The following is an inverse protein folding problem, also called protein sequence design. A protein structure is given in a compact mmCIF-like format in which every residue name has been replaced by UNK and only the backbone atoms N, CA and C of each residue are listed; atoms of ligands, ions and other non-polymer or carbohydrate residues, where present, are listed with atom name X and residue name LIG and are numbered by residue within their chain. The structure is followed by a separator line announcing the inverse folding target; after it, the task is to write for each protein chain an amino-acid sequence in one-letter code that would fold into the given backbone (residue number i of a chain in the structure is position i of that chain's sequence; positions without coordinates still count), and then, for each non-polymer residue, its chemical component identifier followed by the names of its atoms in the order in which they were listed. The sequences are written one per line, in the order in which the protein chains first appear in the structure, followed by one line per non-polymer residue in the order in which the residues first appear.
data_IF_720049687083
#
_entry.id   IF_720049687083
#
_cell.length_a   1.000
_cell.length_b   1.000
_cell.length_c   1.000
_cell.angle_alpha   90.00
_cell.angle_beta   90.00
_cell.angle_gamma   90.00
#
_symmetry.space_group_name_H-M   'P 1'
#
loop_
_entity.id
_entity.type
_entity.pdbx_description
1 polymer ?
#
# COMPACT_ATOMS: atom_id res chain seq x y z
N UNK A 1 -3.42 47.93 -7.61
CA UNK A 1 -2.04 48.32 -6.86
C UNK A 1 -1.09 48.69 -7.41
N UNK A 2 -0.38 49.64 -6.50
CA UNK A 2 1.49 50.02 -7.41
C UNK A 2 2.17 49.99 -5.95
N UNK A 3 3.12 49.37 -6.40
CA UNK A 3 4.55 50.06 -5.37
C UNK A 3 4.66 51.54 -4.84
N UNK A 4 4.61 51.98 -3.92
CA UNK A 4 5.08 53.51 -3.46
C UNK A 4 6.63 53.70 -3.04
N UNK A 5 7.03 52.19 -2.43
CA UNK A 5 8.14 52.58 -2.03
C UNK A 5 9.00 50.97 -1.78
N UNK A 6 9.91 51.02 -1.83
CA UNK A 6 10.96 50.01 -1.28
C UNK A 6 11.84 50.13 -0.62
N UNK A 7 12.52 50.00 0.58
CA UNK A 7 13.30 49.78 1.42
C UNK A 7 13.87 48.60 1.83
N UNK A 8 15.61 48.71 2.11
CA UNK A 8 16.21 47.65 2.74
C UNK A 8 16.49 48.19 4.42
N UNK A 9 15.85 47.58 5.17
CA UNK A 9 16.17 47.88 6.76
C UNK A 9 16.92 46.83 7.40
N UNK A 10 17.44 47.26 8.31
CA UNK A 10 18.27 45.62 9.36
C UNK A 10 16.68 45.57 9.83
N UNK A 11 17.06 43.92 10.32
CA UNK A 11 15.41 43.58 10.93
C UNK A 11 15.68 43.98 13.01
N UNK A 12 16.85 44.23 13.55
CA UNK A 12 16.74 44.91 14.46
C UNK A 12 16.14 46.00 15.24
N UNK A 13 16.89 47.08 14.57
CA UNK A 13 16.79 48.47 15.04
C UNK A 13 16.43 49.55 13.64
N UNK A 14 15.80 48.73 12.80
CA UNK A 14 14.96 49.24 11.80
C UNK A 14 15.62 50.59 10.91
N UNK A 15 17.02 50.31 10.95
CA UNK A 15 17.77 51.44 10.68
C UNK A 15 17.80 51.10 9.10
N UNK A 16 17.62 51.94 8.06
CA UNK A 16 17.16 51.93 6.89
C UNK A 16 18.34 52.03 6.01
N UNK A 17 18.46 50.86 5.37
CA UNK A 17 20.33 50.94 4.19
C UNK A 17 20.54 51.31 3.43
N UNK A 18 18.63 51.32 2.85
CA UNK A 18 18.86 51.55 1.40
C UNK A 18 17.16 52.45 1.30
N UNK A 19 16.83 53.43 0.38
CA UNK A 19 15.32 53.75 0.62
C UNK A 19 15.29 54.40 -1.30
N UNK A 20 13.96 53.60 -1.91
CA UNK A 20 13.82 53.62 -2.85
C UNK A 20 12.59 53.93 -3.53
N UNK A 21 11.60 55.19 -3.46
CA UNK A 21 10.59 55.72 -4.32
C UNK A 21 10.21 55.67 -5.52
N UNK A 22 9.14 55.40 -5.83
CA UNK A 22 8.79 54.86 -7.23
C UNK A 22 7.15 56.25 -7.71
N UNK A 23 7.62 56.37 -8.83
CA UNK A 23 6.76 57.46 -8.63
C UNK A 23 5.23 56.80 -10.32
N UNK A 24 4.38 58.00 -10.02
CA UNK A 24 3.47 57.33 -11.05
C UNK A 24 4.06 57.00 -12.58
N UNK A 25 3.58 56.61 -13.51
CA UNK A 25 3.98 56.21 -14.75
C UNK A 25 5.26 54.90 -14.62
N UNK A 26 5.96 55.20 -16.12
CA UNK A 26 7.62 54.36 -15.96
C UNK A 26 8.83 54.74 -14.83
N UNK A 27 9.09 53.65 -14.19
CA UNK A 27 9.89 53.84 -13.47
C UNK A 27 11.48 53.32 -14.24
N UNK A 28 12.53 53.76 -14.45
CA UNK A 28 14.12 53.47 -15.00
C UNK A 28 14.79 52.87 -13.86
N UNK A 29 15.58 51.53 -14.25
CA UNK A 29 16.38 50.89 -13.15
C UNK A 29 17.65 50.81 -14.30
N UNK A 30 18.74 52.07 -14.05
CA UNK A 30 19.44 52.52 -15.53
C UNK A 30 20.93 51.70 -14.55
N UNK A 31 21.74 51.61 -15.29
CA UNK A 31 23.60 51.45 -15.23
C UNK A 31 24.25 52.83 -14.64
N UNK A 32 24.64 52.96 -13.82
CA UNK A 32 25.85 54.11 -13.51
C UNK A 32 26.96 53.70 -14.23
N UNK A 33 27.44 53.97 -15.46
CA UNK A 33 28.62 54.01 -16.51
C UNK A 33 29.84 53.74 -15.89
N UNK A 34 30.08 53.00 -15.47
CA UNK A 34 31.82 52.67 -15.91
C UNK A 34 33.01 51.70 -14.91
N UNK A 35 31.83 50.26 -15.77
CA UNK A 35 32.58 49.10 -15.67
C UNK A 35 32.18 48.21 -16.53
N UNK A 36 33.64 48.33 -17.08
CA UNK A 36 34.09 47.44 -18.49
C UNK A 36 33.59 45.74 -17.95
N UNK A 37 33.14 45.34 -17.03
CA UNK A 37 32.71 44.36 -17.37
C UNK A 37 31.24 44.05 -17.44
N UNK A 38 31.51 43.34 -18.45
CA UNK A 38 29.17 43.16 -18.82
C UNK A 38 28.55 42.34 -17.71
N UNK A 39 27.76 42.86 -17.24
CA UNK A 39 26.55 42.04 -16.50
C UNK A 39 26.67 42.00 -14.93
N UNK A 40 27.59 42.56 -14.42
CA UNK A 40 27.25 42.50 -13.00
C UNK A 40 27.36 44.31 -12.51
N UNK A 41 26.38 44.89 -11.72
CA UNK A 41 25.98 44.64 -10.47
C UNK A 41 24.59 45.32 -10.44
N UNK A 42 23.45 44.69 -9.28
CA UNK A 42 22.10 45.28 -9.40
C UNK A 42 21.19 45.09 -9.70
N UNK A 43 20.99 45.37 -11.28
CA UNK A 43 19.82 45.13 -12.05
C UNK A 43 18.86 44.53 -11.57
N UNK A 44 19.30 42.97 -11.87
CA UNK A 44 18.50 41.75 -11.92
C UNK A 44 18.30 41.49 -10.13
N UNK A 45 19.47 41.76 -9.80
CA UNK A 45 19.09 41.98 -7.96
C UNK A 45 18.08 42.76 -7.44
N UNK A 46 17.72 43.49 -7.50
CA UNK A 46 16.66 44.58 -7.74
C UNK A 46 15.62 44.25 -7.98
N UNK A 47 14.91 43.54 -9.10
CA UNK A 47 13.96 42.66 -9.79
C UNK A 47 13.65 41.55 -8.63
N UNK A 48 15.06 40.68 -8.59
CA UNK A 48 14.64 39.79 -7.41
C UNK A 48 14.00 40.26 -6.14
N UNK A 49 14.69 41.21 -5.61
CA UNK A 49 14.21 41.34 -3.99
C UNK A 49 12.72 42.28 -3.95
N UNK A 50 12.17 42.63 -5.34
CA UNK A 50 10.80 42.78 -5.27
C UNK A 50 9.75 41.30 -5.33
N UNK A 51 10.47 40.45 -6.57
CA UNK A 51 9.70 39.60 -6.44
C UNK A 51 9.83 38.07 -4.87
N UNK A 52 11.24 38.82 -3.96
CA UNK A 52 11.20 37.83 -2.79
C UNK A 52 10.10 38.65 -1.69
N UNK A 53 9.93 39.99 -1.63
CA UNK A 53 8.98 40.68 -1.48
C UNK A 53 7.47 40.58 -1.32
N UNK A 54 7.14 40.09 -3.01
CA UNK A 54 6.56 39.44 -3.39
C UNK A 54 5.98 37.61 -3.46
N UNK A 55 7.14 37.32 -2.35
CA UNK A 55 6.84 36.00 -1.91
C UNK A 55 7.73 34.86 -2.13
N UNK A 56 8.30 35.37 -3.29
CA UNK A 56 8.95 34.25 -3.54
C UNK A 56 10.39 33.30 -3.02
N UNK A 57 10.59 32.22 -3.19
CA UNK A 57 11.44 31.16 -2.07
C UNK A 57 12.72 31.55 -2.12
N UNK A 58 12.88 31.60 -3.11
CA UNK A 58 14.72 31.16 -3.37
C UNK A 58 15.50 32.27 -3.14
N UNK A 59 15.70 32.87 -1.93
CA UNK A 59 16.45 34.28 -1.27
C UNK A 59 17.83 34.31 -1.67
N UNK A 60 18.28 33.13 -1.62
CA UNK A 60 19.99 32.73 -2.10
C UNK A 60 19.92 33.37 -4.09
N UNK A 61 19.16 33.10 -4.38
CA UNK A 61 19.35 34.50 -5.82
C UNK A 61 19.48 35.40 -5.40
N UNK A 62 19.42 36.25 -4.73
CA UNK A 62 20.00 37.46 -4.59
C UNK A 62 21.23 37.46 -4.99
N UNK A 63 22.09 36.41 -4.11
CA UNK A 63 23.82 36.55 -4.12
C UNK A 63 24.19 34.86 -4.80
N UNK A 64 23.57 34.41 -4.83
CA UNK A 64 23.74 32.98 -5.44
C UNK A 64 23.29 33.23 -7.71
N UNK A 65 24.22 32.69 -8.16
CA UNK A 65 23.64 32.75 -9.90
C UNK A 65 24.11 31.26 -10.12
N UNK A 66 22.75 30.38 -10.39
CA UNK A 66 22.81 29.56 -10.57
C UNK A 66 23.09 28.61 -11.97
N UNK A 67 23.68 29.71 -12.88
CA UNK A 67 24.07 29.69 -14.33
C UNK A 67 25.94 29.29 -14.59
N UNK A 68 26.33 30.23 -13.53
CA UNK A 68 27.37 30.65 -13.51
C UNK A 68 28.04 30.23 -12.03
N UNK A 69 27.54 29.13 -11.55
CA UNK A 69 27.26 28.32 -9.95
C UNK A 69 28.60 28.96 -9.35
N UNK A 70 28.23 30.64 -9.00
CA UNK A 70 29.04 31.63 -8.54
C UNK A 70 28.37 32.34 -7.72
N UNK A 71 28.62 32.44 -6.52
CA UNK A 71 28.17 33.53 -4.98
C UNK A 71 29.13 34.54 -4.99
N UNK A 72 28.21 35.60 -4.51
CA UNK A 72 28.93 36.94 -4.66
C UNK A 72 28.49 37.04 -2.79
N UNK A 73 29.90 36.66 -2.08
CA UNK A 73 30.18 36.91 -0.76
C UNK A 73 30.09 37.84 -0.24
N UNK A 74 30.38 39.14 -0.96
CA UNK A 74 30.38 40.20 -0.18
C UNK A 74 28.47 40.59 0.26
N UNK A 75 27.78 40.51 -1.00
CA UNK A 75 26.26 40.74 -0.77
C UNK A 75 26.06 39.42 0.16
N UNK A 76 26.49 38.37 0.06
CA UNK A 76 25.39 37.28 1.00
C UNK A 76 26.48 37.79 2.60
N UNK A 77 27.21 38.30 2.89
CA UNK A 77 27.44 38.27 3.97
C UNK A 77 26.92 39.99 4.26
N UNK A 78 26.93 41.35 3.69
CA UNK A 78 26.36 42.39 3.81
C UNK A 78 24.55 41.77 4.21
N UNK A 79 23.69 40.84 3.71
CA UNK A 79 22.63 40.72 4.02
C UNK A 79 22.40 40.29 5.09
N UNK A 80 23.45 39.20 5.96
CA UNK A 80 23.50 38.56 6.92
C UNK A 80 23.81 39.05 8.28
N UNK A 81 24.86 39.97 8.25
CA UNK A 81 25.71 40.76 9.08
C UNK A 81 24.20 41.91 9.86
N UNK A 82 23.52 42.75 8.65
CA UNK A 82 22.50 43.28 8.77
C UNK A 82 21.42 42.89 8.92
N UNK A 83 21.45 41.47 9.30
CA UNK A 83 19.90 40.80 9.44
C UNK A 83 19.06 41.53 8.06
N UNK A 84 19.32 41.90 6.63
CA UNK A 84 18.66 42.37 6.19
C UNK A 84 16.83 42.08 5.47
N UNK A 85 15.95 42.98 6.13
CA UNK A 85 15.05 42.87 5.28
C UNK A 85 14.32 43.77 4.47
N UNK A 86 14.00 42.95 3.00
CA UNK A 86 13.35 44.50 2.17
C UNK A 86 11.56 44.01 2.89
N UNK A 87 11.38 45.54 3.07
CA UNK A 87 9.87 46.50 3.27
C UNK A 87 9.47 46.85 1.87
N UNK A 88 8.51 46.05 1.22
CA UNK A 88 7.64 47.00 0.09
C UNK A 88 6.49 47.22 0.81
N UNK A 89 6.26 48.87 0.34
CA UNK A 89 5.36 49.59 0.56
C UNK A 89 4.00 49.65 -1.16
N UNK A 90 2.87 49.11 -0.74
CA UNK A 90 2.31 48.88 -1.49
C UNK A 90 0.51 49.64 -1.77
N UNK A 91 0.30 50.50 -2.24
CA UNK A 91 -1.07 51.51 -2.39
C UNK A 91 -1.52 51.01 -3.53
N UNK A 92 -3.15 52.00 -3.26
CA UNK A 92 -4.06 51.80 -4.57
C UNK A 92 -4.07 52.33 -5.81
N UNK A 93 -3.66 53.81 -4.96
CA UNK A 93 -2.76 55.03 -6.00
C UNK A 93 -1.72 55.61 -5.15
N UNK A 94 -0.80 55.99 -5.95
CA UNK A 94 0.66 56.63 -5.93
C UNK A 94 0.24 57.78 -4.81
N UNK A 95 -0.67 59.08 -5.71
CA UNK A 95 -0.49 60.08 -5.43
C UNK A 95 -1.49 60.44 -4.18
N UNK A 96 -2.38 59.81 -4.20
CA UNK A 96 -3.80 59.69 -3.23
C UNK A 96 -4.04 58.32 -2.59
N UNK A 97 -3.39 58.06 -1.90
CA UNK A 97 -3.37 56.50 -1.47
C UNK A 97 -4.65 56.32 -0.19
N UNK A 98 -5.46 55.77 -0.91
CA UNK A 98 -6.55 55.23 0.52
C UNK A 98 -6.50 53.99 1.04
N UNK A 99 -5.52 53.03 0.51
CA UNK A 99 -5.30 51.81 0.74
C UNK A 99 -3.99 51.61 1.28
N UNK A 100 -3.08 51.42 2.11
CA UNK A 100 -2.05 51.06 1.86
C UNK A 100 -1.39 49.71 2.78
N UNK A 101 -0.47 48.83 2.13
CA UNK A 101 -0.38 47.77 2.99
C UNK A 101 1.43 47.69 2.97
N UNK A 102 1.93 47.46 3.65
CA UNK A 102 3.58 47.19 4.24
C UNK A 102 4.17 45.68 4.32
N UNK A 103 4.49 45.25 3.15
CA UNK A 103 5.14 43.78 3.12
C UNK A 103 6.60 43.79 3.31
N UNK A 104 7.10 43.06 4.73
CA UNK A 104 8.28 43.01 4.99
C UNK A 104 8.83 41.71 4.82
N UNK A 105 9.71 41.29 4.41
CA UNK A 105 10.47 39.98 4.03
C UNK A 105 12.14 39.99 4.76
N UNK A 106 12.24 38.82 5.36
CA UNK A 106 13.65 38.77 5.88
C UNK A 106 14.43 38.67 4.73
N UNK A 107 15.62 39.10 4.25
CA UNK A 107 16.44 38.37 3.39
C UNK A 107 17.45 37.36 3.54
N UNK A 108 18.02 36.98 4.61
CA UNK A 108 18.50 35.87 5.03
C UNK A 108 18.13 34.56 5.39
N UNK A 109 18.81 33.60 5.54
CA UNK A 109 18.11 32.21 5.61
C UNK A 109 17.44 32.05 6.97
N UNK A 110 16.38 31.87 6.75
CA UNK A 110 14.87 31.43 8.05
C UNK A 110 14.56 33.22 8.41
N UNK A 111 14.59 33.95 7.41
CA UNK A 111 14.21 35.66 7.98
C UNK A 111 12.53 34.86 7.73
N UNK A 112 12.10 35.72 8.56
CA UNK A 112 10.51 36.15 8.45
C UNK A 112 9.48 36.86 7.68
N UNK A 113 8.32 36.74 7.25
CA UNK A 113 7.54 37.59 6.62
C UNK A 113 6.45 38.51 7.55
N UNK A 114 6.05 39.15 6.79
CA UNK A 114 5.29 40.16 7.86
C UNK A 114 4.66 40.94 6.84
N UNK A 115 3.15 41.20 6.96
CA UNK A 115 2.12 42.03 6.53
C UNK A 115 1.31 43.14 7.51
N UNK A 116 1.70 44.61 7.27
CA UNK A 116 1.60 45.87 8.17
C UNK A 116 1.81 45.21 9.45
N UNK A 117 3.42 44.84 9.69
CA UNK A 117 3.75 44.77 10.70
C UNK A 117 3.49 43.22 11.25
N UNK A 118 2.34 42.26 11.16
CA UNK A 118 2.13 41.15 11.57
C UNK A 118 2.98 40.24 11.09
N UNK A 119 3.38 39.41 11.57
CA UNK A 119 4.26 38.02 11.50
C UNK A 119 3.49 37.02 11.46
N UNK A 120 3.71 36.63 10.13
CA UNK A 120 2.86 35.39 9.35
C UNK A 120 3.87 34.43 8.47
N UNK A 121 3.33 33.06 8.25
CA UNK A 121 3.72 32.03 7.91
C UNK A 121 4.21 32.31 6.37
N UNK A 122 4.93 31.46 5.66
CA UNK A 122 4.91 32.11 4.41
C UNK A 122 3.90 31.47 3.38
N UNK A 123 3.48 30.55 3.78
CA UNK A 123 1.87 30.33 3.38
C UNK A 123 0.65 30.92 3.29
N UNK A 124 0.52 31.30 4.69
CA UNK A 124 -0.60 32.11 4.74
C UNK A 124 0.03 33.77 4.26
N UNK A 125 1.54 34.12 4.14
CA UNK A 125 1.96 35.41 3.74
C UNK A 125 0.90 35.47 1.84
N UNK A 126 1.58 34.05 1.29
CA UNK A 126 0.83 34.20 -0.31
C UNK A 126 -0.26 33.83 -0.38
N UNK A 127 -1.12 33.80 0.34
CA UNK A 127 -2.67 33.98 0.76
C UNK A 127 -3.33 35.15 0.74
N UNK A 128 -2.68 35.70 1.91
CA UNK A 128 -3.04 37.05 2.27
C UNK A 128 -2.73 37.89 1.01
N UNK A 129 -1.48 37.94 0.17
CA UNK A 129 -1.20 38.51 -1.10
C UNK A 129 -2.04 37.99 -1.84
N UNK A 130 -2.84 37.37 -2.10
CA UNK A 130 -3.47 37.10 -3.28
C UNK A 130 -5.38 37.72 -2.75
N UNK A 131 -5.78 38.02 -1.61
CA UNK A 131 -6.57 38.79 -1.29
C UNK A 131 -6.36 40.45 -1.74
N UNK A 132 -4.96 40.77 -0.91
CA UNK A 132 -4.42 42.46 -1.42
C UNK A 132 -4.84 42.37 -2.73
N UNK A 133 -3.97 41.78 -3.26
CA UNK A 133 -3.85 42.08 -5.06
C UNK A 133 -4.90 41.67 -5.86
N UNK A 134 -5.26 40.51 -5.59
CA UNK A 134 -6.36 40.12 -6.58
C UNK A 134 -7.49 39.57 -6.12
N UNK A 135 -8.02 40.42 -5.23
CA UNK A 135 -9.31 40.15 -4.73
C UNK A 135 -9.98 38.78 -4.53
N UNK A 136 -9.03 37.51 -4.27
CA UNK A 136 -9.34 36.02 -4.44
C UNK A 136 -8.57 35.74 -2.88
N UNK A 137 -9.86 34.31 -2.00
CA UNK A 137 -9.34 33.56 -1.32
C UNK A 137 -8.97 32.38 -1.72
N UNK A 138 -9.07 32.16 -3.16
CA UNK A 138 -8.57 30.72 -3.73
C UNK A 138 -7.65 30.24 -3.62
N UNK A 139 -7.08 29.46 -3.88
CA UNK A 139 -5.82 28.47 -3.87
C UNK A 139 -5.33 28.38 -5.40
N UNK A 140 -5.95 28.34 -6.28
CA UNK A 140 -6.17 28.41 -7.63
C UNK A 140 -6.76 29.35 -9.03
N UNK A 141 -5.62 29.97 -9.32
CA UNK A 141 -4.57 29.99 -9.57
C UNK A 141 -3.75 30.70 -8.00
N UNK A 142 -2.46 29.64 -7.93
CA UNK A 142 -2.06 30.20 -6.92
C UNK A 142 -0.83 31.67 -6.76
N UNK A 143 -1.02 32.69 -6.07
CA UNK A 143 -0.45 33.79 -5.66
C UNK A 143 1.23 33.94 -6.74
N UNK A 144 2.14 32.82 -6.78
CA UNK A 144 2.78 32.60 -7.48
C UNK A 144 2.77 32.49 -9.35
N UNK A 145 1.49 31.78 -9.75
CA UNK A 145 1.40 31.75 -10.59
C UNK A 145 0.53 33.40 -11.15
N UNK A 146 0.02 34.07 -10.51
CA UNK A 146 -0.71 35.35 -11.12
C UNK A 146 0.32 36.30 -10.46
N UNK A 147 1.51 36.57 -10.22
CA UNK A 147 2.54 37.79 -9.94
C UNK A 147 3.60 37.45 -10.71
N UNK A 148 3.97 36.07 -11.50
CA UNK A 148 4.56 36.08 -12.53
C UNK A 148 4.34 36.79 -13.99
N UNK A 149 2.79 37.22 -13.78
CA UNK A 149 2.78 37.71 -14.98
C UNK A 149 2.96 39.00 -15.23
N UNK A 150 3.07 39.82 -13.99
CA UNK A 150 3.27 41.24 -13.67
C UNK A 150 5.11 41.52 -13.05
N UNK A 151 5.76 40.52 -12.19
CA UNK A 151 7.39 40.10 -11.98
C UNK A 151 8.05 39.38 -12.66
N UNK A 152 8.57 40.11 -13.31
CA UNK A 152 9.25 39.13 -14.74
C UNK A 152 11.42 39.27 -14.45
N UNK A 153 11.46 38.25 -13.99
CA UNK A 153 12.73 37.64 -14.05
C UNK A 153 13.77 37.48 -14.86
N UNK A 154 12.91 36.55 -15.43
CA UNK A 154 13.85 35.18 -16.39
C UNK A 154 13.49 35.15 -17.49
N UNK A 155 13.66 35.93 -18.74
CA UNK A 155 13.11 36.36 -20.06
C UNK A 155 14.05 35.33 -20.45
N UNK A 156 13.78 34.19 -20.49
CA UNK A 156 15.15 33.25 -21.32
C UNK A 156 14.21 32.58 -22.52
N UNK A 157 14.34 33.56 -23.55
CA UNK A 157 13.61 32.74 -24.81
C UNK A 157 12.51 34.04 -26.08
N UNK A 158 12.55 33.06 -26.89
CA UNK A 158 11.88 34.08 -28.22
C UNK A 158 10.49 34.99 -27.73
N UNK A 159 10.11 35.79 -28.63
CA UNK A 159 8.53 36.98 -28.57
C UNK A 159 7.36 35.78 -27.38
N UNK A 160 7.50 34.72 -27.19
CA UNK A 160 5.40 34.16 -27.03
C UNK A 160 6.13 33.85 -25.46
N UNK A 161 7.51 34.02 -24.75
CA UNK A 161 7.71 34.38 -23.67
C UNK A 161 6.49 34.75 -22.62
N UNK A 162 6.42 36.39 -23.40
CA UNK A 162 5.37 37.33 -22.79
C UNK A 162 4.25 36.73 -22.04
N UNK A 163 3.85 35.71 -22.92
CA UNK A 163 2.30 34.77 -22.89
C UNK A 163 2.70 33.75 -21.78
N UNK A 164 4.09 33.30 -22.36
CA UNK A 164 4.57 31.65 -21.35
C UNK A 164 5.29 32.02 -20.65
N UNK A 165 4.65 32.66 -19.12
CA UNK A 165 5.84 33.32 -18.47
C UNK A 165 6.09 32.50 -17.06
N UNK A 166 5.41 30.82 -16.68
CA UNK A 166 5.48 30.25 -15.60
C UNK A 166 6.45 29.30 -15.94
N UNK A 167 7.07 29.01 -15.14
CA UNK A 167 8.01 27.85 -14.98
C UNK A 167 7.58 26.35 -15.34
N UNK A 168 7.58 25.54 -16.10
CA UNK A 168 7.09 24.18 -16.10
C UNK A 168 5.59 24.40 -15.73
N UNK A 169 5.16 24.67 -16.38
CA UNK A 169 3.35 24.74 -16.33
C UNK A 169 2.91 24.31 -17.69
N UNK A 170 1.80 23.50 -17.23
CA UNK A 170 0.84 22.59 -18.19
C UNK A 170 -0.63 23.91 -19.50
N UNK A 171 -0.67 23.73 -20.00
CA UNK A 171 -1.85 24.20 -20.92
C UNK A 171 -3.13 24.97 -19.90
N UNK A 172 -3.42 23.97 -19.41
CA UNK A 172 -4.65 24.18 -18.05
C UNK A 172 -4.19 24.97 -17.20
N UNK A 173 -2.50 25.08 -16.82
CA UNK A 173 -2.81 26.19 -15.71
C UNK A 173 -2.54 26.98 -16.61
N UNK A 174 -1.66 27.63 -17.35
CA UNK A 174 -1.87 28.72 -17.82
C UNK A 174 -3.58 29.31 -18.58
N UNK A 175 -4.37 28.23 -18.66
CA UNK A 175 -5.90 28.74 -19.06
C UNK A 175 -6.55 29.00 -17.79
N UNK A 176 -6.10 28.80 -16.59
CA UNK A 176 -6.80 29.20 -15.10
C UNK A 176 -6.28 30.77 -14.79
N UNK A 177 -4.92 30.70 -14.84
CA UNK A 177 -4.40 31.96 -14.91
C UNK A 177 -4.67 33.51 -15.61
N UNK A 178 -5.01 33.04 -16.99
CA UNK A 178 -5.82 33.55 -18.07
C UNK A 178 -7.22 33.86 -17.63
N UNK A 179 -7.69 32.86 -17.56
CA UNK A 179 -8.97 33.07 -17.29
C UNK A 179 -9.69 33.89 -16.14
N UNK A 180 -8.44 33.70 -14.58
CA UNK A 180 -8.60 34.48 -13.92
C UNK A 180 -8.12 36.08 -14.05
N UNK A 181 -7.19 36.16 -14.29
CA UNK A 181 -6.60 37.65 -14.71
C UNK A 181 -7.71 38.51 -15.84
N UNK A 182 -8.38 37.77 -17.15
CA UNK A 182 -9.33 38.34 -17.64
C UNK A 182 -10.88 37.94 -17.38
N UNK A 183 -11.07 37.14 -16.52
CA UNK A 183 -12.25 37.09 -16.20
C UNK A 183 -13.37 36.75 -16.52
N UNK A 184 -12.78 35.61 -17.43
CA UNK A 184 -13.20 35.12 -18.46
C UNK A 184 -14.44 33.66 -18.23
N UNK A 185 -13.66 32.69 -16.97
CA UNK A 185 -14.45 31.89 -16.81
C UNK A 185 -14.27 31.71 -14.88
N UNK A 186 -14.75 30.61 -14.64
CA UNK A 186 -14.18 29.83 -13.12
C UNK A 186 -12.99 28.93 -13.53
N UNK A 187 -11.54 29.50 -12.77
CA UNK A 187 -10.63 28.82 -13.04
C UNK A 187 -10.62 27.51 -12.04
N UNK A 188 -11.72 27.05 -11.65
CA UNK A 188 -11.61 26.01 -10.84
C UNK A 188 -12.12 24.94 -11.86
N UNK A 189 -12.94 25.16 -12.63
CA UNK A 189 -13.32 24.92 -14.12
C UNK A 189 -12.72 24.03 -14.68
N UNK A 190 -11.73 24.56 -15.10
CA UNK A 190 -10.62 23.90 -16.40
C UNK A 190 -9.88 23.73 -15.83
N UNK A 191 -9.31 23.70 -14.42
CA UNK A 191 -8.19 23.00 -13.53
C UNK A 191 -8.68 21.58 -13.69
N UNK A 192 -10.13 21.18 -13.22
CA UNK A 192 -10.68 20.32 -12.78
C UNK A 192 -10.88 19.26 -14.41
N UNK A 193 -11.34 20.15 -15.50
CA UNK A 193 -11.46 19.90 -16.84
C UNK A 193 -9.64 19.17 -17.33
N UNK A 194 -8.32 19.89 -16.77
CA UNK A 194 -7.30 19.39 -17.09
C UNK A 194 -6.86 17.97 -16.33
N UNK A 195 -7.27 17.96 -15.27
CA UNK A 195 -7.28 16.76 -14.68
C UNK A 195 -7.40 15.66 -15.02
N UNK A 196 -9.15 15.77 -15.09
CA UNK A 196 -10.18 14.75 -16.06
C UNK A 196 -9.31 13.94 -17.50
N UNK A 197 -9.17 15.09 -18.39
CA UNK A 197 -8.29 14.86 -19.61
C UNK A 197 -7.24 13.97 -19.46
N UNK A 198 -6.47 14.24 -18.03
CA UNK A 198 -4.67 13.76 -18.02
C UNK A 198 -5.83 12.05 -17.37
N UNK A 199 -6.21 11.54 -16.78
CA UNK A 199 -6.93 10.26 -16.14
C UNK A 199 -7.15 10.05 -17.47
N UNK A 200 -8.43 10.87 -18.47
CA UNK A 200 -9.16 9.51 -19.76
C UNK A 200 -7.87 9.09 -20.70
N UNK A 201 -6.70 10.47 -20.30
CA UNK A 201 -5.47 9.46 -20.86
C UNK A 201 -4.62 8.47 -20.89
N UNK A 202 -4.75 8.30 -19.33
CA UNK A 202 -3.75 7.09 -18.71
C UNK A 202 -4.90 6.00 -18.80
N UNK A 203 -6.20 6.31 -18.38
CA UNK A 203 -7.08 4.99 -18.98
C UNK A 203 -7.08 4.75 -20.05
N UNK A 204 -7.13 5.32 -21.00
CA UNK A 204 -7.34 5.57 -22.14
C UNK A 204 -5.58 4.61 -22.69
N UNK A 205 -4.60 4.69 -22.41
CA UNK A 205 -3.10 4.16 -22.90
C UNK A 205 -2.99 2.57 -21.78
N UNK A 206 -3.48 2.44 -20.51
CA UNK A 206 -4.09 1.10 -20.08
C UNK A 206 -5.01 0.31 -20.93
N UNK A 207 -5.81 0.99 -21.70
CA UNK A 207 -6.47 0.25 -22.39
C UNK A 207 -6.26 -0.72 -23.71
N UNK A 208 -5.39 0.81 -24.60
CA UNK A 208 -3.79 0.13 -25.63
C UNK A 208 -3.30 -0.46 -24.95
N UNK A 209 -2.23 -0.99 -23.98
CA UNK A 209 -1.66 -1.61 -23.70
C UNK A 209 -2.24 -2.74 -23.32
N UNK A 210 -3.86 -2.98 -22.91
CA UNK A 210 -4.60 -4.44 -22.60
C UNK A 210 -4.70 -4.91 -24.05
N UNK A 211 -4.83 -4.24 -24.75
CA UNK A 211 -5.10 -4.82 -26.28
C UNK A 211 -4.14 -5.48 -26.54
N UNK A 212 -3.06 -4.91 -26.72
CA UNK A 212 -1.42 -5.43 -27.22
C UNK A 212 -1.47 -6.41 -26.37
N UNK A 213 -1.16 -6.75 -25.10
CA UNK A 213 -0.76 -7.82 -24.14
C UNK A 213 -2.14 -9.41 -24.91
N UNK A 214 -3.07 -8.81 -25.10
CA UNK A 214 -4.27 -10.16 -25.24
C UNK A 214 -4.33 -10.40 -26.92
N UNK A 215 -3.44 -9.78 -27.86
CA UNK A 215 -3.36 -9.31 -29.24
C UNK A 215 -5.06 -9.70 -29.28
N UNK A 216 -6.08 -9.16 -28.92
CA UNK A 216 -7.99 -8.83 -29.09
C UNK A 216 -7.35 -7.37 -29.89
N UNK A 217 -8.35 -6.73 -30.79
CA UNK A 217 -8.55 -5.67 -31.13
C UNK A 217 -9.45 -5.07 -30.41
N UNK A 218 -10.51 -5.29 -30.11
CA UNK A 218 -12.01 -5.23 -29.28
C UNK A 218 -12.35 -5.76 -27.90
N UNK A 219 -12.92 -5.17 -27.30
CA UNK A 219 -13.27 -6.06 -26.22
C UNK A 219 -14.31 -6.56 -25.89
N UNK A 220 -15.44 -6.57 -27.18
CA UNK A 220 -15.96 -7.88 -27.52
C UNK A 220 -15.31 -8.81 -27.84
N UNK A 221 -14.28 -8.85 -28.78
CA UNK A 221 -13.67 -10.26 -28.98
C UNK A 221 -12.98 -10.93 -27.78
N UNK A 222 -12.80 -9.98 -26.80
CA UNK A 222 -12.19 -10.67 -25.78
C UNK A 222 -13.43 -11.26 -24.95
N UNK A 223 -14.83 -10.30 -24.72
CA UNK A 223 -16.09 -11.24 -24.51
C UNK A 223 -16.22 -12.68 -25.49
N UNK A 224 -16.13 -12.67 -26.55
CA UNK A 224 -16.26 -14.28 -27.09
C UNK A 224 -15.20 -14.86 -27.04
N UNK A 225 -13.88 -14.70 -26.90
CA UNK A 225 -13.16 -15.74 -26.27
C UNK A 225 -13.32 -15.67 -24.93
N UNK A 226 -13.42 -15.52 -24.03
CA UNK A 226 -14.22 -15.86 -22.53
C UNK A 226 -14.97 -16.86 -22.81
N UNK A 227 -16.37 -16.42 -23.55
CA UNK A 227 -17.31 -17.12 -23.69
C UNK A 227 -17.18 -18.41 -24.41
N UNK A 228 -16.12 -18.69 -25.51
CA UNK A 228 -15.86 -20.04 -26.11
C UNK A 228 -14.87 -20.87 -25.37
N UNK A 229 -14.13 -20.65 -24.38
CA UNK A 229 -13.24 -20.86 -23.36
C UNK A 229 -14.44 -21.52 -22.62
N UNK A 230 -14.91 -20.56 -21.64
CA UNK A 230 -16.29 -21.27 -20.80
C UNK A 230 -17.13 -22.79 -21.60
N UNK A 231 -17.30 -22.05 -22.29
CA UNK A 231 -18.36 -23.04 -23.05
C UNK A 231 -17.28 -24.25 -23.08
N UNK A 232 -16.22 -24.64 -23.44
CA UNK A 232 -15.22 -25.77 -23.56
C UNK A 232 -14.87 -26.20 -22.57
N UNK A 233 -14.54 -25.75 -21.46
CA UNK A 233 -14.36 -26.07 -19.40
C UNK A 233 -15.94 -26.99 -19.42
N UNK A 234 -17.07 -26.28 -20.01
CA UNK A 234 -18.06 -26.77 -19.22
C UNK A 234 -18.03 -28.19 -19.76
N UNK A 235 -18.36 -28.37 -21.59
CA UNK A 235 -18.31 -29.63 -22.22
C UNK A 235 -17.12 -30.78 -21.85
N UNK A 236 -16.21 -30.16 -21.66
CA UNK A 236 -14.70 -31.05 -21.02
C UNK A 236 -15.61 -31.57 -19.63
N UNK A 237 -15.95 -30.83 -18.45
CA UNK A 237 -16.62 -31.30 -17.54
C UNK A 237 -17.78 -32.00 -17.81
N UNK A 238 -18.36 -31.90 -18.88
CA UNK A 238 -19.71 -33.05 -18.48
C UNK A 238 -19.01 -34.22 -19.34
N UNK A 239 -17.92 -34.21 -20.05
CA UNK A 239 -17.24 -35.45 -20.55
C UNK A 239 -16.53 -36.38 -19.42
N UNK A 240 -15.76 -35.40 -18.28
CA UNK A 240 -15.39 -36.09 -17.36
C UNK A 240 -17.08 -36.66 -16.50
N UNK A 241 -17.78 -35.91 -16.53
CA UNK A 241 -18.78 -36.22 -15.51
C UNK A 241 -19.31 -37.61 -15.84
N UNK A 242 -19.16 -37.77 -17.52
CA UNK A 242 -20.02 -39.05 -18.18
C UNK A 242 -19.33 -40.16 -18.05
N UNK A 243 -17.53 -40.24 -17.80
CA UNK A 243 -16.47 -41.35 -17.91
C UNK A 243 -16.59 -41.85 -16.51
N UNK A 244 -17.11 -41.27 -15.87
CA UNK A 244 -16.70 -41.22 -14.21
C UNK A 244 -18.14 -40.77 -13.44
N UNK A 245 -19.28 -40.95 -13.25
CA UNK A 245 -19.88 -40.77 -12.23
C UNK A 245 -19.90 -40.64 -10.86
N UNK A 246 -19.51 -39.45 -10.94
CA UNK A 246 -18.90 -39.12 -9.85
C UNK A 246 -19.83 -39.63 -8.23
N UNK A 247 -20.72 -39.45 -8.38
CA UNK A 247 -22.20 -40.09 -7.97
C UNK A 247 -22.19 -41.23 -7.73
N UNK A 248 -21.99 -42.73 -8.23
CA UNK A 248 -21.57 -44.24 -8.54
C UNK A 248 -20.13 -44.32 -7.94
N UNK A 249 -18.94 -43.15 -8.12
CA UNK A 249 -17.71 -43.77 -7.19
C UNK A 249 -17.86 -43.48 -6.20
N UNK A 250 -18.46 -42.39 -5.91
CA UNK A 250 -18.98 -42.51 -4.18
C UNK A 250 -19.45 -43.17 -3.26
N UNK A 251 -20.92 -43.33 -4.45
CA UNK A 251 -21.04 -44.92 -3.82
C UNK A 251 -20.68 -46.23 -3.46
N UNK A 252 -19.78 -46.42 -4.89
CA UNK A 252 -19.52 -47.47 -4.52
C UNK A 252 -17.78 -47.93 -3.83
N UNK A 253 -17.52 -46.83 -3.52
CA UNK A 253 -16.22 -46.71 -2.42
C UNK A 253 -17.01 -46.66 -0.87
N UNK A 254 -17.49 -45.90 -0.58
CA UNK A 254 -18.43 -46.46 0.36
C UNK A 254 -18.93 -47.48 0.86
N UNK A 255 -19.83 -48.42 -0.38
CA UNK A 255 -20.13 -49.72 0.00
C UNK A 255 -19.04 -51.07 0.18
N UNK A 256 -17.85 -50.77 -0.60
CA UNK A 256 -16.79 -51.29 -0.68
C UNK A 256 -16.08 -51.09 0.74
N UNK A 257 -16.12 -50.12 1.32
CA UNK A 257 -15.59 -49.83 2.87
C UNK A 257 -16.64 -50.37 3.37
N UNK A 258 -17.42 -50.33 3.95
CA UNK A 258 -18.59 -51.38 4.41
C UNK A 258 -18.40 -52.83 4.73
N UNK A 259 -18.66 -53.26 3.32
CA UNK A 259 -18.29 -55.02 2.98
C UNK A 259 -16.57 -55.41 3.88
N UNK A 260 -15.50 -54.08 3.28
CA UNK A 260 -14.21 -54.49 4.15
C UNK A 260 -14.43 -54.25 5.80
N UNK A 261 -14.97 -53.64 6.50
CA UNK A 261 -15.06 -53.72 7.95
C UNK A 261 -16.13 -54.95 8.33
N UNK A 262 -17.41 -55.53 7.42
CA UNK A 262 -17.69 -56.58 8.03
C UNK A 262 -16.92 -57.96 7.93
N UNK A 263 -16.19 -57.68 6.36
CA UNK A 263 -15.42 -58.97 5.93
C UNK A 263 -13.84 -58.89 7.68
N UNK A 264 -13.60 -57.57 7.98
CA UNK A 264 -12.32 -57.87 9.16
C UNK A 264 -13.80 -58.08 10.36
N UNK A 265 -15.01 -57.73 11.02
CA UNK A 265 -15.75 -58.30 11.82
C UNK A 265 -15.69 -59.91 11.89
N UNK A 266 -16.08 -60.61 10.59
CA UNK A 266 -16.27 -62.07 10.61
C UNK A 266 -14.66 -62.18 10.53
N UNK A 267 -13.46 -62.31 9.94
CA UNK A 267 -12.16 -62.38 10.17
C UNK A 267 -11.93 -62.57 11.78
N UNK A 268 -12.15 -61.51 12.29
CA UNK A 268 -11.97 -61.63 13.89
C UNK A 268 -13.03 -62.33 14.77
N UNK A 269 -14.06 -62.74 14.26
CA UNK A 269 -15.44 -63.89 14.60
C UNK A 269 -14.53 -65.48 14.69
N UNK A 270 -14.32 -65.61 13.03
CA UNK A 270 -13.68 -67.01 12.90
C UNK A 270 -12.27 -67.29 13.15
N UNK A 271 -11.58 -66.27 13.88
CA UNK A 271 -10.33 -66.40 14.61
C UNK A 271 -10.46 -66.66 16.16
N UNK A 272 -11.57 -65.64 16.79
CA UNK A 272 -12.04 -66.54 18.05
C UNK A 272 -12.32 -67.79 17.88
N UNK A 273 -13.16 -68.10 17.53
CA UNK A 273 -13.76 -69.35 17.36
C UNK A 273 -12.83 -70.23 16.80
N UNK A 274 -11.88 -70.40 16.47
CA UNK A 274 -10.47 -71.52 16.10
C UNK A 274 -9.46 -71.15 17.44
N UNK A 275 -9.78 -70.08 17.84
CA UNK A 275 -9.32 -70.29 18.98
C UNK A 275 -9.66 -71.27 20.20
N UNK A 276 -11.02 -70.87 20.03
CA UNK A 276 -11.81 -71.64 21.56
C UNK A 276 -12.17 -73.18 21.19
N UNK A 277 -11.72 -73.75 19.57
CA UNK A 277 -11.43 -74.78 19.08
C UNK A 277 -10.38 -75.57 19.14
N UNK A 278 -9.41 -74.83 18.98
CA UNK A 278 -7.70 -75.50 19.34
C UNK A 278 -8.30 -75.75 21.13
N UNK A 279 -8.41 -74.77 22.04
CA UNK A 279 -8.53 -74.99 23.42
C UNK A 279 -9.45 -76.31 23.90
N UNK A 280 -10.61 -75.97 23.19
CA UNK A 280 -11.06 -77.58 23.50
C UNK A 280 -10.43 -78.33 23.23
N UNK A 281 -9.91 -78.89 22.02
CA UNK A 281 -8.93 -79.91 21.43
C UNK A 281 -8.30 -80.34 22.46
N UNK A 282 -7.29 -79.00 22.85
CA UNK A 282 -5.95 -79.06 23.89
C UNK A 282 -6.93 -80.15 25.19
N UNK A 283 -7.86 -79.35 26.17
CA UNK A 283 -8.56 -79.88 26.54
C UNK A 283 -8.67 -81.26 26.82
N UNK A 284 -9.85 -81.62 25.47
CA UNK A 284 -10.04 -83.29 25.56
C UNK A 284 -8.93 -83.77 25.64
N UNK A 285 -7.70 -83.87 24.07
CA UNK A 285 -6.72 -84.59 24.02
C UNK A 285 -5.94 -84.71 25.51
N UNK A 286 -5.51 -83.54 26.51
CA UNK A 286 -5.21 -83.88 27.49
C UNK A 286 -5.70 -84.40 28.87
N UNK A 287 -7.04 -84.30 28.61
CA UNK A 287 -8.23 -85.29 29.61
C UNK A 287 -8.19 -87.03 29.18
N UNK A 288 -7.79 -87.38 27.75
CA UNK A 288 -7.68 -88.84 27.62
C UNK A 288 -6.33 -89.10 27.85
N UNK A 289 -5.23 -88.09 27.49
CA UNK A 289 -4.31 -88.95 28.32
C UNK A 289 -3.94 -89.04 29.61
N UNK A 290 -4.78 -88.20 30.55
CA UNK A 290 -5.40 -87.96 32.13
C UNK A 290 -5.55 -89.86 32.51
N UNK A 291 -7.00 -89.95 31.58
CA UNK A 291 -7.53 -90.80 31.78
C UNK A 291 -6.54 -92.20 31.04
N UNK A 292 -5.98 -92.51 29.75
CA UNK A 292 -4.64 -93.36 29.75
C UNK A 292 -3.28 -93.80 30.88
N UNK A 293 -3.06 -92.56 31.13
CA UNK A 293 -2.26 -92.34 32.09
C UNK A 293 -2.89 -92.78 33.74
N UNK A 294 -4.32 -92.87 34.34
CA UNK A 294 -4.67 -92.70 35.07
C UNK A 294 -5.24 -94.58 35.17
N UNK A 295 -5.20 -94.99 34.21
CA UNK A 295 -5.30 -96.41 33.62
C UNK A 295 -4.14 -97.19 33.19
N UNK A 296 -2.99 -96.68 34.47
CA UNK A 296 -1.66 -97.28 35.06
C UNK A 296 -2.20 -98.19 36.26
N UNK A 297 -2.93 -98.96 35.74
CA UNK A 297 -3.44 -100.54 36.56
C UNK A 297 -2.83 -100.42 38.25
N UNK A 298 -1.29 -100.50 38.20
CA UNK A 298 -0.84 -100.79 39.32
C UNK A 298 -0.86 -99.53 40.30
N UNK A 299 -1.42 -98.50 40.02
CA UNK A 299 -1.13 -97.28 41.38
C UNK A 299 -2.43 -97.74 41.08
N UNK A 300 -3.56 -98.10 40.98
CA UNK A 300 -4.74 -98.02 41.02
C UNK A 300 -5.47 -99.84 41.95
N UNK A 301 -4.56 -100.26 41.19
CA UNK A 301 -4.74 -101.40 42.21
C UNK A 301 -3.91 -101.38 43.32
N UNK A 302 -2.91 -101.42 43.62
CA UNK A 302 -1.79 -100.99 44.56
C UNK A 302 -3.21 -100.23 45.56
N UNK A 303 -4.06 -99.42 45.48
CA UNK A 303 -4.70 -98.29 46.58
C UNK A 303 -6.08 -99.40 46.52
N UNK A 304 -6.44 -100.39 45.41
CA UNK A 304 -7.71 -101.08 45.86
C UNK A 304 -7.39 -102.01 46.46
N UNK A 305 -6.15 -102.36 46.67
CA UNK A 305 -5.79 -103.65 47.67
C UNK A 305 -5.81 -103.28 48.86
N UNK A 306 -4.90 -102.18 49.17
CA UNK A 306 -4.82 -101.24 50.67
C UNK A 306 -6.15 -100.88 51.11
N UNK A 307 -6.99 -100.38 50.18
CA UNK A 307 -8.45 -100.24 50.91
C UNK A 307 -9.31 -101.66 51.28
N UNK A 308 -8.92 -102.96 50.00
CA UNK A 308 -10.17 -103.78 50.61
C UNK A 308 -9.30 -104.96 51.90
N UNK A 309 -7.77 -104.70 51.83
CA UNK A 309 -7.21 -104.93 53.00
C UNK A 309 -7.53 -104.29 54.74
N UNK A 310 -8.29 -103.08 54.63
CA UNK A 310 -8.94 -102.35 55.64
C UNK A 310 -10.27 -102.38 55.60
N UNK A 311 -11.36 -102.59 54.51
CA UNK A 311 -12.65 -102.65 54.55
C UNK A 311 -13.23 -104.04 54.34
N UNK A 312 -13.78 -105.32 55.41
CA UNK A 312 -13.71 -106.92 55.00
C UNK A 312 -14.65 -106.94 54.46
N UNK A 313 -15.51 -106.06 53.51
CA UNK A 313 -16.89 -106.26 52.93
C UNK A 313 -16.92 -105.40 52.12
N UNK A 314 -15.90 -105.26 50.82
CA UNK A 314 -16.22 -104.70 49.84
C UNK A 314 -16.85 -105.48 48.61
N UNK A 315 -17.86 -104.91 49.12
CA UNK A 315 -19.26 -105.62 47.78
C UNK A 315 -18.63 -105.09 46.17
N UNK A 316 -18.15 -104.58 46.17
CA UNK A 316 -18.09 -103.74 44.77
C UNK A 316 -16.08 -104.24 44.42
N UNK A 317 -16.26 -104.61 42.84
CA UNK A 317 -14.77 -105.32 42.29
C UNK A 317 -13.70 -104.45 42.11
N UNK A 318 -12.91 -104.23 41.95
CA UNK A 318 -12.02 -103.85 41.25
C UNK A 318 -12.25 -103.34 39.78
N UNK A 319 -12.76 -104.01 39.00
CA UNK A 319 -13.18 -103.71 37.93
C UNK A 319 -14.74 -102.81 38.11
N UNK A 320 -15.38 -102.62 39.22
CA UNK A 320 -16.45 -101.81 39.04
C UNK A 320 -15.67 -99.96 39.47
N UNK A 321 -14.41 -100.21 40.31
CA UNK A 321 -13.37 -98.86 40.69
C UNK A 321 -13.19 -98.43 38.88
N UNK A 322 -12.79 -99.54 38.31
CA UNK A 322 -11.64 -99.08 36.65
C UNK A 322 -13.36 -98.99 36.06
N UNK A 323 -14.59 -99.03 35.92
CA UNK A 323 -15.69 -98.53 35.30
C UNK A 323 -15.87 -97.21 35.74
N UNK A 324 -15.72 -97.11 36.93
CA UNK A 324 -16.46 -95.48 37.14
C UNK A 324 -15.19 -94.74 36.81
N UNK A 325 -14.37 -95.11 36.98
CA UNK A 325 -13.16 -93.96 36.70
C UNK A 325 -13.23 -93.37 34.82
N UNK A 326 -13.03 -94.97 34.34
CA UNK A 326 -13.68 -94.67 33.01
C UNK A 326 -14.90 -93.73 32.39
N UNK A 327 -16.29 -93.78 33.37
CA UNK A 327 -17.27 -92.89 33.39
C UNK A 327 -17.67 -91.51 33.31
N UNK A 328 -16.24 -91.67 34.81
CA UNK A 328 -15.68 -89.88 34.84
C UNK A 328 -15.27 -89.45 33.87
N UNK A 329 -14.11 -89.73 33.03
CA UNK A 329 -13.35 -89.30 31.95
C UNK A 329 -14.28 -89.28 30.67
N UNK A 330 -15.19 -90.48 30.33
CA UNK A 330 -16.50 -90.31 29.30
C UNK A 330 -17.00 -88.96 29.51
N UNK A 331 -17.84 -88.37 30.65
CA UNK A 331 -18.81 -87.50 30.98
C UNK A 331 -18.22 -86.51 30.81
N UNK A 332 -16.39 -85.83 30.84
CA UNK A 332 -15.57 -84.69 30.87
C UNK A 332 -15.53 -84.38 29.55
N UNK A 333 -15.38 -85.50 28.42
CA UNK A 333 -14.85 -85.35 27.10
C UNK A 333 -16.95 -84.69 26.69
#
# INVERSE_FOLDING_TARGET
MYIKNLKIINFSDKYVLQNIDFHDGVNFVVDTESSGKHNKVGKTTFLKLIDIAMGAQERDRLYFDPETNSTEEELERYIIDNQANAELTIVDDINHPKAMHTLRVGLFKRGHYFIDGKQIKQSAYRIELNKILFNTQDKHPTFRQLISSFVRITMSGDTDTFLRNLPRASIATYRSVYNFLFDISDPSVDENRGNLEKQLKIVTEAEKQFKRVQQAHQPAEIKQIISSLVYQRDRLKEQIDDIVSLEQFTKNRKHLTTIRNRYSELTNKIGKLNYQLEQTKRLIAQTVSDSENAMSNQLTLNFFDEIKSLIPQLDKSFSDLVIFNQKLYQNKI
#
